data_IF_961597821479
#
_entry.id   IF_961597821479
#
_cell.length_a   1.000
_cell.length_b   1.000
_cell.length_c   1.000
_cell.angle_alpha   90.00
_cell.angle_beta   90.00
_cell.angle_gamma   90.00
#
_symmetry.space_group_name_H-M   'P 1'
#
loop_
_entity.id
_entity.type
_entity.pdbx_description
1 polymer ?
#
# COMPACT_ATOMS: atom_id res chain seq x y z
N UNK A 1 24.96 9.53 -18.15
CA UNK A 1 23.17 8.43 -18.70
C UNK A 1 22.16 9.63 -17.65
N UNK A 2 21.08 10.07 -18.41
CA UNK A 2 20.04 10.71 -18.08
C UNK A 2 19.26 9.85 -17.28
N UNK A 3 18.95 10.80 -15.55
CA UNK A 3 18.32 9.32 -14.63
C UNK A 3 16.76 8.79 -15.69
N UNK A 4 16.12 8.52 -15.81
CA UNK A 4 14.72 8.29 -15.94
C UNK A 4 13.88 8.53 -14.87
N UNK A 5 12.53 8.35 -14.76
CA UNK A 5 11.60 8.69 -13.70
C UNK A 5 11.63 7.61 -13.17
N UNK A 6 11.81 6.05 -13.69
CA UNK A 6 11.48 5.19 -13.48
C UNK A 6 12.72 4.58 -12.34
N UNK A 7 14.08 5.06 -12.63
CA UNK A 7 15.28 5.26 -12.07
C UNK A 7 15.20 5.87 -10.78
N UNK A 8 14.83 7.39 -10.78
CA UNK A 8 14.70 8.28 -9.79
C UNK A 8 13.70 8.00 -8.51
N UNK A 9 12.58 7.38 -9.06
CA UNK A 9 11.36 6.67 -8.62
C UNK A 9 11.96 5.59 -7.59
N UNK A 10 12.30 4.33 -8.05
CA UNK A 10 12.87 3.43 -7.54
C UNK A 10 13.85 3.11 -6.74
N UNK A 11 15.56 4.53 -6.89
CA UNK A 11 16.29 5.14 -5.99
C UNK A 11 15.14 5.34 -5.14
N UNK A 12 14.57 6.31 -4.85
CA UNK A 12 13.70 7.37 -4.08
C UNK A 12 13.01 6.47 -2.83
N UNK A 13 12.33 5.13 -3.46
CA UNK A 13 11.76 4.05 -2.90
C UNK A 13 12.66 3.65 -1.67
N UNK A 14 14.15 3.01 -2.44
CA UNK A 14 15.01 2.15 -1.87
C UNK A 14 16.00 3.76 -0.45
N UNK A 15 15.95 4.76 -0.56
CA UNK A 15 16.42 5.43 0.27
C UNK A 15 14.88 5.63 1.72
N UNK A 16 13.95 5.87 1.09
CA UNK A 16 12.87 5.74 2.51
C UNK A 16 12.91 4.63 2.92
N UNK A 17 13.14 3.14 2.29
CA UNK A 17 12.90 2.14 2.75
C UNK A 17 14.35 2.35 4.09
N UNK A 18 15.61 2.54 3.62
CA UNK A 18 16.83 2.57 4.16
C UNK A 18 15.78 3.44 5.76
N UNK A 19 15.96 4.67 5.34
CA UNK A 19 15.50 5.43 6.58
C UNK A 19 14.41 5.00 7.80
N UNK A 20 13.46 4.75 6.93
CA UNK A 20 12.09 3.80 7.75
C UNK A 20 12.42 3.00 8.23
N UNK A 21 12.84 2.19 7.51
CA UNK A 21 13.02 0.76 8.83
C UNK A 21 14.73 0.81 9.35
N UNK A 22 15.52 1.62 8.81
CA UNK A 22 16.71 2.10 9.96
C UNK A 22 16.36 2.69 11.22
N UNK A 23 15.95 3.67 10.96
CA UNK A 23 14.68 3.80 12.66
C UNK A 23 13.68 3.45 13.45
N UNK A 24 13.43 2.47 12.71
CA UNK A 24 12.30 1.43 13.41
C UNK A 24 13.57 0.52 13.92
N UNK A 25 14.31 -0.16 13.22
CA UNK A 25 15.34 -0.86 13.95
C UNK A 25 16.20 -0.34 14.75
N UNK A 26 16.52 1.09 15.09
CA UNK A 26 17.10 2.01 16.20
C UNK A 26 16.11 1.78 17.22
N UNK A 27 14.86 2.38 16.87
CA UNK A 27 13.85 2.48 17.80
C UNK A 27 13.69 1.09 18.64
N UNK A 28 13.68 -0.06 18.00
CA UNK A 28 13.69 -1.42 18.36
C UNK A 28 14.75 -2.08 19.57
N UNK A 29 15.90 -1.23 19.09
CA UNK A 29 16.83 -1.59 19.81
C UNK A 29 17.10 -1.17 21.24
N UNK A 30 16.52 0.22 20.99
CA UNK A 30 16.73 1.47 22.54
C UNK A 30 15.34 1.16 23.15
N UNK A 31 14.12 0.63 22.45
CA UNK A 31 12.78 0.58 23.23
C UNK A 31 11.96 -0.67 23.19
N UNK A 32 12.87 -1.60 22.42
CA UNK A 32 12.01 -3.07 21.98
C UNK A 32 10.37 -2.74 21.92
N UNK A 33 10.13 -1.39 20.73
CA UNK A 33 8.66 -1.32 20.69
C UNK A 33 9.40 -0.09 20.06
N UNK A 34 8.34 -0.36 18.13
CA UNK A 34 8.39 0.64 17.55
C UNK A 34 6.74 1.30 17.66
N UNK A 35 6.59 2.59 17.78
CA UNK A 35 5.72 3.26 17.80
C UNK A 35 3.98 3.53 16.75
N UNK A 36 3.04 3.44 16.70
CA UNK A 36 2.32 3.95 15.70
C UNK A 36 2.82 5.19 14.84
N UNK A 37 3.17 6.04 15.61
CA UNK A 37 3.38 7.42 15.07
C UNK A 37 4.67 7.28 14.01
N UNK A 38 5.50 6.32 13.97
CA UNK A 38 6.35 6.20 13.46
C UNK A 38 5.68 5.42 11.79
N UNK A 39 5.08 4.65 12.21
CA UNK A 39 4.39 3.94 10.70
C UNK A 39 3.24 4.97 10.03
N UNK A 40 2.78 6.08 10.75
CA UNK A 40 2.33 7.01 10.32
C UNK A 40 3.23 8.45 9.36
N UNK A 41 4.29 8.40 10.09
CA UNK A 41 5.23 9.67 9.74
C UNK A 41 5.68 8.63 8.14
N UNK A 42 6.12 7.81 8.34
CA UNK A 42 7.00 7.00 6.76
C UNK A 42 5.75 6.43 5.78
N UNK A 43 4.34 5.97 6.35
CA UNK A 43 3.76 6.36 4.99
C UNK A 43 3.51 7.15 4.49
N UNK A 44 3.45 8.78 4.79
CA UNK A 44 3.43 9.54 4.06
C UNK A 44 4.42 9.82 2.48
N UNK A 45 5.89 9.26 2.97
CA UNK A 45 6.50 9.51 1.48
C UNK A 45 6.66 7.92 0.75
N UNK A 46 5.70 6.89 1.59
CA UNK A 46 5.59 6.04 0.19
C UNK A 46 4.50 6.02 -0.49
N UNK A 47 2.92 7.06 0.58
CA UNK A 47 1.88 7.04 -0.16
C UNK A 47 2.21 7.92 -1.58
N UNK A 48 3.10 9.07 -0.88
CA UNK A 48 3.60 9.85 -2.35
C UNK A 48 4.32 9.14 -3.45
N UNK A 49 5.49 8.79 -3.17
CA UNK A 49 5.91 8.01 -3.93
C UNK A 49 5.10 7.09 -4.96
N UNK A 50 4.16 6.31 -4.25
CA UNK A 50 3.18 5.48 -5.53
C UNK A 50 2.78 6.01 -6.10
N UNK A 51 1.68 7.47 -5.60
CA UNK A 51 1.07 8.20 -6.24
C UNK A 51 1.65 8.72 -7.26
N UNK A 52 2.94 9.32 -7.61
CA UNK A 52 3.83 9.57 -8.56
C UNK A 52 4.03 8.81 -9.48
N UNK A 53 4.13 7.12 -9.18
CA UNK A 53 4.97 5.92 -9.56
C UNK A 53 3.15 5.64 -10.72
N UNK A 54 2.35 5.57 -10.43
CA UNK A 54 0.95 5.92 -11.20
C UNK A 54 0.46 6.68 -11.88
N UNK A 55 1.05 8.17 -11.23
CA UNK A 55 1.04 9.33 -12.24
C UNK A 55 1.86 8.63 -13.88
N UNK A 56 3.31 8.95 -13.66
CA UNK A 56 4.12 8.22 -14.84
C UNK A 56 3.46 7.21 -15.06
N UNK A 57 2.44 6.07 -14.93
CA UNK A 57 2.16 5.04 -15.70
C UNK A 57 0.80 5.51 -15.94
N UNK A 58 0.23 6.99 -15.99
CA UNK A 58 -1.10 6.66 -16.83
C UNK A 58 -1.94 6.45 -15.93
N UNK A 59 -2.15 6.23 -14.78
CA UNK A 59 -3.07 5.35 -14.23
C UNK A 59 -4.32 6.21 -14.19
N UNK A 60 -5.75 5.59 -14.09
CA UNK A 60 -6.60 6.41 -14.21
C UNK A 60 -7.47 6.83 -12.95
N UNK A 61 -8.73 7.11 -12.83
CA UNK A 61 -9.14 6.93 -11.33
C UNK A 61 -9.36 5.60 -10.75
N UNK A 62 -10.14 4.87 -11.29
CA UNK A 62 -10.31 3.38 -10.51
C UNK A 62 -8.96 2.84 -10.52
N UNK A 63 -7.42 2.48 -10.63
CA UNK A 63 -6.34 2.47 -10.32
C UNK A 63 -6.13 3.20 -8.92
N UNK A 64 -6.12 4.20 -9.18
CA UNK A 64 -5.96 5.07 -7.91
C UNK A 64 -6.64 4.83 -6.34
N UNK A 65 -8.08 4.72 -7.21
CA UNK A 65 -9.08 4.21 -5.65
C UNK A 65 -9.06 2.95 -5.71
N UNK A 66 -8.31 2.29 -6.25
CA UNK A 66 -7.63 0.66 -6.14
C UNK A 66 -6.54 0.65 -4.86
N UNK A 67 -5.58 1.73 -5.10
CA UNK A 67 -4.43 1.80 -4.36
C UNK A 67 -4.92 2.44 -3.04
N UNK A 68 -5.91 3.40 -3.10
CA UNK A 68 -6.50 3.87 -1.91
C UNK A 68 -6.89 2.81 -0.94
N UNK A 69 -7.85 2.01 -1.55
CA UNK A 69 -8.14 0.63 -0.66
C UNK A 69 -7.26 0.08 0.03
N UNK A 70 -5.91 -0.38 -0.66
CA UNK A 70 -4.81 -0.54 -0.31
C UNK A 70 -3.96 -0.24 0.97
N UNK A 71 -3.97 1.21 0.88
CA UNK A 71 -3.86 1.97 1.86
C UNK A 71 -5.33 2.25 3.02
N UNK A 72 -6.23 1.93 2.92
CA UNK A 72 -7.18 2.22 3.76
C UNK A 72 -7.14 0.51 4.56
N UNK A 73 -7.12 -0.35 3.67
CA UNK A 73 -6.96 -1.55 4.15
C UNK A 73 -5.60 -1.70 5.10
N UNK A 74 -4.42 -1.12 4.50
CA UNK A 74 -2.93 -1.20 5.60
C UNK A 74 -3.67 -0.03 7.10
N UNK A 75 -4.28 1.13 7.06
CA UNK A 75 -4.46 1.96 7.72
C UNK A 75 -5.16 1.14 9.37
N UNK A 76 -5.87 0.44 9.21
CA UNK A 76 -6.38 -0.34 9.86
C UNK A 76 -5.63 -0.97 11.46
N UNK A 77 -4.34 -1.59 10.97
CA UNK A 77 -3.30 -1.84 11.51
C UNK A 77 -2.83 -0.59 12.54
N UNK A 78 -2.81 1.07 12.22
CA UNK A 78 -2.24 1.64 13.12
C UNK A 78 -2.82 2.43 13.70
N UNK A 79 -4.45 2.57 12.94
CA UNK A 79 -5.94 3.80 13.49
C UNK A 79 -6.84 2.94 14.11
N UNK A 80 -6.56 1.31 13.90
CA UNK A 80 -7.85 0.12 14.21
C UNK A 80 -8.84 0.52 13.21
N UNK A 81 -9.85 -0.40 13.64
CA UNK A 81 -11.27 -0.59 12.76
C UNK A 81 -12.13 0.21 12.91
N UNK A 82 -12.73 1.20 12.45
CA UNK A 82 -13.81 2.12 12.25
C UNK A 82 -15.26 1.38 12.53
N UNK A 83 -15.79 1.46 13.44
CA UNK A 83 -17.07 1.18 13.95
C UNK A 83 -18.59 1.93 13.26
N UNK A 84 -19.54 1.58 12.83
CA UNK A 84 -20.64 1.86 12.23
C UNK A 84 -21.28 2.44 13.95
N UNK A 85 -21.52 1.43 14.81
CA UNK A 85 -21.56 2.26 16.42
C UNK A 85 -21.36 3.22 16.77
N UNK A 86 -19.84 3.55 16.74
CA UNK A 86 -19.26 4.99 17.14
C UNK A 86 -19.44 6.24 15.94
N UNK A 87 -19.27 5.90 14.72
CA UNK A 87 -19.81 6.72 13.46
C UNK A 87 -21.03 7.48 14.00
N UNK A 88 -21.98 6.59 14.34
CA UNK A 88 -23.30 7.12 14.62
C UNK A 88 -23.64 7.75 15.48
N UNK A 89 -22.79 7.44 16.72
CA UNK A 89 -22.58 8.14 18.22
C UNK A 89 -21.88 9.62 17.89
N UNK A 90 -21.21 9.85 16.50
CA UNK A 90 -20.43 11.12 16.83
C UNK A 90 -19.44 10.87 16.70
N UNK A 91 -18.31 10.54 16.68
CA UNK A 91 -17.01 10.05 15.94
C UNK A 91 -17.14 10.08 14.42
N UNK A 92 -16.09 11.41 14.36
CA UNK A 92 -16.02 12.10 13.24
C UNK A 92 -14.78 11.63 12.61
N UNK A 93 -14.09 10.71 13.27
CA UNK A 93 -12.79 10.01 12.59
C UNK A 93 -13.28 8.78 11.89
N UNK A 94 -14.38 8.50 12.82
CA UNK A 94 -14.97 6.56 12.18
C UNK A 94 -15.43 7.16 11.34
N UNK A 95 -16.59 8.16 10.81
CA UNK A 95 -16.87 8.91 9.46
C UNK A 95 -16.02 8.75 8.46
N UNK A 96 -15.04 9.56 8.78
CA UNK A 96 -14.21 9.94 7.46
C UNK A 96 -13.35 8.55 7.24
N UNK A 97 -12.94 7.60 7.90
CA UNK A 97 -12.52 6.68 7.76
C UNK A 97 -13.56 5.49 6.64
N UNK A 98 -14.78 5.34 7.17
CA UNK A 98 -15.60 5.04 6.70
C UNK A 98 -15.84 4.85 5.18
N UNK A 99 -16.38 6.75 4.72
CA UNK A 99 -16.33 6.88 3.77
C UNK A 99 -15.22 6.71 3.08
N UNK A 100 -14.30 6.98 3.03
CA UNK A 100 -12.70 6.65 2.40
C UNK A 100 -12.88 5.06 1.93
N UNK A 101 -13.05 4.09 2.84
CA UNK A 101 -13.13 2.81 3.13
C UNK A 101 -14.06 2.63 1.63
N UNK A 102 -15.71 3.45 1.91
CA UNK A 102 -16.50 2.86 0.91
C UNK A 102 -16.47 3.70 -0.45
N UNK A 103 -16.23 4.62 -0.95
CA UNK A 103 -15.49 5.22 -1.69
C UNK A 103 -13.93 4.57 -2.65
N UNK A 104 -12.97 4.00 -1.71
CA UNK A 104 -12.18 3.49 -2.22
C UNK A 104 -12.42 1.42 -2.71
N UNK A 105 -13.46 0.95 -1.94
CA UNK A 105 -13.77 0.01 -2.14
C UNK A 105 -14.49 -0.03 -3.51
N UNK A 106 -15.83 0.68 -3.92
CA UNK A 106 -16.50 1.33 -5.01
C UNK A 106 -16.03 1.00 -6.06
N UNK A 107 -14.40 2.00 -6.00
CA UNK A 107 -13.68 2.33 -7.07
C UNK A 107 -12.61 1.19 -7.68
N UNK A 108 -12.38 0.28 -6.76
CA UNK A 108 -11.83 -1.64 -6.36
C UNK A 108 -12.79 -2.05 -7.37
N UNK A 109 -13.85 -2.26 -7.28
CA UNK A 109 -15.37 -2.96 -7.51
C UNK A 109 -15.26 -2.28 -9.45
N UNK A 110 -15.27 -1.20 -9.46
CA UNK A 110 -15.02 -0.12 -10.75
C UNK A 110 -14.16 -0.81 -11.63
N UNK A 111 -12.93 -0.73 -11.17
CA UNK A 111 -11.87 -0.95 -11.64
C UNK A 111 -11.82 -2.72 -12.27
N UNK A 112 -12.18 -3.49 -11.28
CA UNK A 112 -12.46 -4.76 -11.55
C UNK A 112 -13.23 -5.26 -12.85
N UNK A 113 -14.58 -4.33 -12.72
CA UNK A 113 -15.46 -4.63 -13.87
C UNK A 113 -15.11 -3.86 -15.28
N UNK A 114 -14.37 -2.90 -14.97
CA UNK A 114 -13.64 -2.00 -16.14
C UNK A 114 -12.93 -2.60 -16.77
N UNK A 115 -11.49 -3.68 -15.71
CA UNK A 115 -10.51 -4.47 -16.66
C UNK A 115 -10.87 -6.18 -16.34
N UNK A 116 -12.03 -6.60 -16.82
CA UNK A 116 -12.92 -7.86 -16.44
C UNK A 116 -12.16 -8.52 -17.42
N UNK A 117 -11.40 -8.09 -18.89
CA UNK A 117 -11.08 -8.78 -19.94
C UNK A 117 -9.83 -9.25 -19.59
N UNK A 118 -8.88 -8.58 -19.00
CA UNK A 118 -7.72 -8.61 -18.58
C UNK A 118 -7.43 -9.72 -17.38
N UNK A 119 -6.95 -11.01 -17.86
CA UNK A 119 -6.69 -11.94 -16.80
C UNK A 119 -5.83 -11.67 -15.60
N UNK A 120 -5.75 -12.73 -14.13
CA UNK A 120 -4.31 -12.68 -13.31
C UNK A 120 -3.54 -12.99 -14.39
N UNK A 121 -3.24 -13.64 -14.89
CA UNK A 121 -2.28 -14.68 -15.97
C UNK A 121 -1.80 -13.78 -16.54
N UNK A 122 -2.55 -13.11 -17.35
CA UNK A 122 -1.87 -12.08 -18.51
C UNK A 122 -1.09 -10.99 -17.88
N UNK A 123 -1.74 -10.56 -16.72
CA UNK A 123 -1.06 -9.36 -16.08
C UNK A 123 -0.11 -9.84 -15.27
N UNK A 124 0.21 -11.32 -14.38
CA UNK A 124 1.56 -11.17 -14.32
C UNK A 124 2.44 -11.30 -15.16
N UNK A 125 2.42 -12.33 -16.76
CA UNK A 125 3.24 -12.18 -17.50
C UNK A 125 3.38 -10.91 -18.39
N UNK A 126 2.71 -9.95 -18.44
CA UNK A 126 2.57 -8.66 -18.76
C UNK A 126 1.90 -8.04 -20.17
N UNK A 127 1.22 -9.45 -20.84
CA UNK A 127 0.32 -10.03 -22.02
C UNK A 127 -0.86 -9.02 -21.89
N UNK A 128 -1.45 -7.82 -21.43
CA UNK A 128 -2.74 -7.65 -21.71
C UNK A 128 -2.21 -6.22 -21.53
N UNK A 129 -4.00 -5.65 -21.44
CA UNK A 129 -3.90 -4.07 -21.59
C UNK A 129 -3.33 -3.26 -20.63
N UNK A 130 -2.36 -2.41 -21.03
CA UNK A 130 -1.60 -1.77 -20.00
C UNK A 130 -2.65 -1.05 -18.23
N UNK A 131 -3.75 -0.07 -18.99
CA UNK A 131 -4.08 -0.19 -17.78
C UNK A 131 -4.64 -1.50 -16.74
N UNK A 132 -5.46 -2.74 -17.32
CA UNK A 132 -5.84 -3.65 -16.97
C UNK A 132 -5.00 -4.32 -16.34
N UNK A 133 -3.65 -4.82 -16.10
CA UNK A 133 -1.93 -5.18 -15.63
C UNK A 133 -1.55 -4.28 -14.92
N UNK A 134 -1.84 -2.92 -14.78
CA UNK A 134 -1.55 -2.09 -13.73
C UNK A 134 -2.74 -1.85 -13.23
N UNK A 135 -3.88 -2.30 -13.18
CA UNK A 135 -4.56 -2.48 -11.84
C UNK A 135 -4.79 -3.58 -11.50
N UNK A 136 -4.68 -4.91 -12.25
CA UNK A 136 -4.46 -6.34 -11.31
C UNK A 136 -3.36 -5.59 -10.65
N UNK A 137 -1.92 -4.99 -10.74
CA UNK A 137 -0.86 -5.35 -10.31
C UNK A 137 -1.01 -4.18 -8.74
N UNK A 138 -1.45 -3.45 -8.79
CA UNK A 138 -2.58 -2.91 -7.39
C UNK A 138 -3.22 -3.62 -6.58
N UNK A 139 -4.12 -4.34 -7.19
CA UNK A 139 -4.60 -5.11 -6.47
C UNK A 139 -4.30 -6.12 -6.00
N UNK A 140 -3.15 -6.66 -6.50
CA UNK A 140 -2.21 -7.80 -6.06
C UNK A 140 -1.66 -7.19 -4.41
N UNK A 141 -1.13 -6.19 -4.67
CA UNK A 141 -0.68 -5.58 -2.91
C UNK A 141 -1.88 -5.79 -1.84
N UNK A 142 -3.01 -5.64 -2.25
CA UNK A 142 -4.04 -5.88 -1.46
C UNK A 142 -3.98 -7.27 -0.45
N UNK A 143 -3.81 -8.43 -2.15
CA UNK A 143 -3.88 -9.79 -1.41
C UNK A 143 -2.63 -9.88 -0.84
N UNK A 144 -1.31 -9.33 -0.65
CA UNK A 144 -0.21 -9.43 0.27
C UNK A 144 -0.44 -9.00 1.29
N UNK A 145 -1.39 -8.02 1.42
CA UNK A 145 -1.61 -7.18 3.10
C UNK A 145 -2.30 -8.13 3.75
N UNK A 146 -3.83 -8.50 2.78
CA UNK A 146 -4.49 -9.53 3.52
C UNK A 146 -3.74 -10.94 3.99
N UNK A 147 -2.41 -11.28 3.68
CA UNK A 147 -2.08 -12.68 3.63
C UNK A 147 -1.18 -12.05 5.03
N UNK A 148 -0.20 -10.67 5.03
CA UNK A 148 0.34 -10.34 5.97
C UNK A 148 -0.91 -10.45 7.36
N UNK A 149 -1.62 -9.70 7.67
CA UNK A 149 -2.96 -9.80 8.68
C UNK A 149 -3.19 -10.87 8.65
N UNK A 150 -3.57 -12.11 7.67
CA UNK A 150 -3.61 -13.30 8.05
C UNK A 150 -2.90 -13.99 9.04
N UNK A 151 -1.43 -13.54 8.50
CA UNK A 151 -0.78 -14.51 9.28
C UNK A 151 0.23 -13.91 10.21
N UNK A 152 -0.49 -12.37 10.96
CA UNK A 152 -0.50 -12.00 12.10
C UNK A 152 -1.75 -12.34 13.04
N UNK A 153 -2.45 -12.44 12.50
CA UNK A 153 -4.17 -12.95 13.03
C UNK A 153 -3.71 -14.64 13.70
N UNK A 154 -3.15 -15.57 12.58
CA UNK A 154 -2.98 -16.90 13.14
C UNK A 154 -1.27 -16.91 14.18
N UNK A 155 -1.02 -15.63 15.04
CA UNK A 155 0.52 -15.68 15.23
C UNK A 155 2.00 -16.41 14.69
N UNK A 156 1.12 -16.31 13.59
CA UNK A 156 2.96 -16.65 12.64
C UNK A 156 3.22 -15.57 12.85
N UNK A 157 3.20 -14.01 12.74
CA UNK A 157 4.25 -13.09 12.97
C UNK A 157 3.60 -12.88 14.42
N UNK A 158 4.95 -12.60 15.03
CA UNK A 158 4.23 -12.51 16.87
C UNK A 158 4.47 -11.29 17.53
N UNK A 159 4.78 -9.47 16.22
CA UNK A 159 4.72 -8.86 16.98
C UNK A 159 3.95 -8.28 15.82
N UNK A 160 3.19 -6.83 16.77
CA UNK A 160 2.76 -5.80 15.84
C UNK A 160 2.91 -5.07 14.79
N UNK A 161 4.58 -4.72 15.23
CA UNK A 161 5.24 -3.91 14.98
C UNK A 161 5.67 -4.93 13.33
N UNK A 162 6.16 -6.16 13.49
CA UNK A 162 6.41 -6.63 12.21
C UNK A 162 5.64 -6.37 11.08
N UNK A 163 3.96 -7.08 11.68
CA UNK A 163 3.51 -6.86 10.65
C UNK A 163 3.06 -5.74 9.81
N UNK A 164 3.21 -4.39 10.71
CA UNK A 164 3.12 -3.04 10.33
C UNK A 164 4.60 -2.92 8.99
N UNK A 165 5.36 -3.26 9.61
CA UNK A 165 6.62 -3.16 8.91
C UNK A 165 6.64 -3.68 7.34
N UNK A 166 5.89 -4.76 7.25
CA UNK A 166 5.94 -6.15 6.67
C UNK A 166 4.74 -5.05 5.25
N UNK A 167 3.72 -4.39 5.87
CA UNK A 167 2.57 -3.55 5.01
C UNK A 167 3.01 -2.61 4.74
N UNK A 168 3.70 -1.49 5.28
CA UNK A 168 4.53 -0.69 5.00
C UNK A 168 5.53 -0.72 3.43
N UNK A 169 6.31 -1.77 3.90
CA UNK A 169 7.30 -1.96 3.01
C UNK A 169 6.17 -2.24 1.32
N UNK A 170 5.52 -3.26 1.52
CA UNK A 170 4.60 -3.44 0.50
C UNK A 170 3.78 -1.90 -0.13
N UNK A 171 3.82 -0.98 0.61
CA UNK A 171 3.65 0.18 0.04
C UNK A 171 4.47 0.48 -0.57
N UNK A 172 5.91 0.72 -0.28
CA UNK A 172 7.20 1.61 -0.58
C UNK A 172 7.50 0.52 -2.13
N UNK A 173 7.17 -0.75 -2.04
CA UNK A 173 7.47 -1.44 -3.02
C UNK A 173 6.33 -2.28 -3.27
N UNK A 174 5.26 -1.60 -4.23
CA UNK A 174 4.14 -2.42 -5.16
C UNK A 174 4.21 -3.37 -6.05
N UNK A 175 5.28 -3.37 -6.57
CA UNK A 175 5.78 -4.63 -7.55
C UNK A 175 7.19 -4.63 -7.64
N UNK A 176 7.34 -5.82 -7.95
CA UNK A 176 9.08 -6.37 -8.11
C UNK A 176 9.55 -5.55 -9.60
N UNK A 177 9.28 -4.71 -10.54
CA UNK A 177 9.36 -4.04 -11.11
C UNK A 177 9.73 -1.94 -10.82
N UNK A 178 9.30 -2.12 -9.42
CA UNK A 178 9.65 -0.68 -8.74
C UNK A 178 11.13 -0.91 -7.91
N UNK A 179 11.68 -1.94 -7.84
CA UNK A 179 13.00 -1.84 -7.17
C UNK A 179 14.22 -1.89 -8.55
N UNK A 180 15.00 -0.56 -8.51
CA UNK A 180 16.03 -0.32 -9.06
C UNK A 180 16.62 -1.10 -9.45
N UNK A 181 17.23 -1.81 -11.10
CA UNK A 181 18.57 -2.13 -11.13
C UNK A 181 19.61 -1.07 -11.11
N UNK A 182 21.14 -1.59 -11.05
CA UNK A 182 21.96 -0.81 -10.64
C UNK A 182 22.79 -0.39 -12.10
N UNK A 183 22.32 -1.21 -12.98
CA UNK A 183 22.65 -0.91 -14.71
C UNK A 183 21.56 -1.36 -15.54
#
# INVERSE_FOLDING_TARGET
MEATNAAILGWTRVGVLLLGMGWAAWMDHKTRRVANEHWIVWAKPAIFIWALDLMVQGADWTVYLTASAVVAYASVSVFGRPTLRDAVNGSWMDRVFLVWYGVSAAGAVAGAIRYQDTTPVQALLGDGEALGVLWWRTASVALVLVFIDVAWRLRLLHGGADAKALMWVSLVFPTWASVPLPF
#
